data_IF_774915966836
#
_entry.id   IF_774915966836
#
_cell.length_a   1.000
_cell.length_b   1.000
_cell.length_c   1.000
_cell.angle_alpha   90.00
_cell.angle_beta   90.00
_cell.angle_gamma   90.00
#
_symmetry.space_group_name_H-M   'P 1'
#
loop_
_entity.id
_entity.type
_entity.pdbx_description
1 polymer ?
#
# COMPACT_ATOMS: atom_id res chain seq x y z
N UNK A 1 -36.75 -46.98 -4.42
CA UNK A 1 -35.61 -46.58 -5.16
C UNK A 1 -35.40 -44.95 -4.80
N UNK A 2 -34.30 -45.45 -3.61
CA UNK A 2 -33.91 -44.00 -2.84
C UNK A 2 -32.76 -43.37 -3.74
N UNK A 3 -32.94 -41.99 -4.09
CA UNK A 3 -31.83 -41.09 -4.84
C UNK A 3 -31.72 -40.17 -4.09
N UNK A 4 -31.25 -40.39 -3.01
CA UNK A 4 -30.80 -39.29 -1.74
C UNK A 4 -29.27 -38.63 -2.16
N UNK A 5 -29.50 -37.25 -2.93
CA UNK A 5 -29.01 -36.33 -3.88
C UNK A 5 -27.65 -35.91 -2.95
N UNK A 6 -26.42 -36.08 -2.96
CA UNK A 6 -25.10 -36.03 -2.72
C UNK A 6 -24.65 -34.44 -3.04
N UNK A 7 -25.56 -33.19 -2.94
CA UNK A 7 -25.73 -32.19 -3.54
C UNK A 7 -25.21 -31.32 -2.55
N UNK A 8 -25.11 -31.17 -1.13
CA UNK A 8 -24.88 -30.34 0.06
C UNK A 8 -23.28 -30.64 0.06
N UNK A 9 -22.71 -31.70 0.01
CA UNK A 9 -21.29 -31.68 0.35
C UNK A 9 -20.56 -30.80 -1.28
N UNK A 10 -21.03 -31.18 -2.39
CA UNK A 10 -20.29 -30.52 -3.84
C UNK A 10 -20.63 -29.23 -3.54
N UNK A 11 -21.51 -28.53 -3.36
CA UNK A 11 -22.12 -26.97 -3.42
C UNK A 11 -21.04 -26.29 -1.70
N UNK A 12 -20.90 -27.62 -0.60
CA UNK A 12 -20.24 -26.72 0.31
C UNK A 12 -18.40 -26.85 0.02
N UNK A 13 -18.12 -27.91 -0.98
CA UNK A 13 -16.57 -27.95 -1.40
C UNK A 13 -16.35 -26.21 -2.45
N UNK A 14 -17.50 -26.37 -3.26
CA UNK A 14 -17.48 -25.46 -4.42
C UNK A 14 -17.13 -23.70 -3.25
N UNK A 15 -18.04 -23.58 -2.07
CA UNK A 15 -18.05 -22.05 -1.57
C UNK A 15 -16.34 -22.50 -1.03
N UNK A 16 -16.32 -23.67 -0.62
CA UNK A 16 -14.54 -23.21 0.41
C UNK A 16 -13.88 -23.54 -0.63
N UNK A 17 -13.72 -23.33 -1.75
CA UNK A 17 -12.84 -23.05 -2.62
C UNK A 17 -12.74 -21.76 -3.63
N UNK A 18 -14.22 -21.02 -3.85
CA UNK A 18 -14.34 -19.94 -3.77
C UNK A 18 -13.81 -19.02 -2.88
N UNK A 19 -13.93 -19.42 -1.42
CA UNK A 19 -13.73 -18.20 -0.22
C UNK A 19 -12.16 -18.70 -0.23
N UNK A 20 -11.66 -19.92 -0.62
CA UNK A 20 -9.98 -19.99 -0.54
C UNK A 20 -8.87 -19.03 -1.62
N UNK A 21 -9.63 -19.04 -3.13
CA UNK A 21 -9.55 -18.24 -4.20
C UNK A 21 -9.53 -16.98 -3.88
N UNK A 22 -10.31 -16.50 -3.43
CA UNK A 22 -10.69 -14.85 -3.10
C UNK A 22 -9.85 -14.80 -2.03
N UNK A 23 -9.63 -15.19 -0.95
CA UNK A 23 -8.70 -14.74 0.22
C UNK A 23 -7.25 -15.06 -0.55
N UNK A 24 -7.00 -16.29 -1.54
CA UNK A 24 -5.57 -16.23 -1.65
C UNK A 24 -5.28 -14.70 -2.62
N UNK A 25 -5.95 -14.49 -3.51
CA UNK A 25 -6.11 -13.40 -4.13
C UNK A 25 -6.20 -11.91 -3.84
N UNK A 26 -6.43 -12.07 -2.48
CA UNK A 26 -6.45 -10.67 -1.52
C UNK A 26 -5.03 -10.61 -0.80
N UNK A 27 -4.21 -11.83 -0.66
CA UNK A 27 -3.09 -11.49 0.01
C UNK A 27 -1.93 -11.54 -1.17
N UNK A 28 -1.99 -12.17 -2.15
CA UNK A 28 -1.37 -11.87 -3.84
C UNK A 28 -1.12 -10.33 -4.10
N UNK A 29 -2.46 -9.58 -3.61
CA UNK A 29 -2.55 -8.59 -4.17
C UNK A 29 -1.83 -7.38 -2.68
N UNK A 30 -1.94 -7.45 -1.49
CA UNK A 30 -1.62 -7.14 -0.35
C UNK A 30 -0.49 -8.10 0.65
N UNK A 31 0.59 -7.87 0.34
CA UNK A 31 1.72 -8.53 1.36
C UNK A 31 1.53 -7.99 2.89
N UNK A 32 1.44 -6.99 2.80
CA UNK A 32 0.89 -6.25 4.37
C UNK A 32 0.33 -6.99 5.05
N UNK A 33 -0.72 -7.31 4.54
CA UNK A 33 -1.92 -8.05 5.53
C UNK A 33 -1.33 -9.40 6.07
N UNK A 34 -0.47 -9.55 5.17
CA UNK A 34 0.41 -11.30 6.48
C UNK A 34 1.18 -10.98 7.35
N UNK A 35 1.42 -11.77 8.50
CA UNK A 35 2.41 -11.47 9.69
C UNK A 35 3.74 -11.50 8.88
N UNK A 36 4.37 -10.36 9.58
CA UNK A 36 5.68 -10.34 9.01
C UNK A 36 6.27 -9.47 8.21
N UNK A 37 7.57 -9.26 7.96
CA UNK A 37 7.82 -8.27 7.22
C UNK A 37 8.19 -8.59 5.69
N UNK A 38 7.48 -8.08 4.55
CA UNK A 38 7.22 -7.92 3.31
C UNK A 38 8.21 -6.96 2.37
N UNK A 39 8.35 -7.27 0.79
CA UNK A 39 9.07 -6.26 0.66
C UNK A 39 7.66 -5.43 -0.24
N UNK A 40 8.29 -4.11 0.00
CA UNK A 40 7.16 -3.38 -0.71
C UNK A 40 7.99 -2.08 -1.38
N UNK A 41 7.46 -1.46 -2.61
CA UNK A 41 7.90 -0.68 -3.46
C UNK A 41 7.84 0.50 -2.95
N UNK A 42 8.35 1.50 -3.02
CA UNK A 42 8.82 2.90 -2.60
C UNK A 42 8.76 3.94 -3.83
N UNK A 43 8.02 4.29 -3.71
CA UNK A 43 7.87 5.59 -4.83
C UNK A 43 8.15 6.90 -4.17
N UNK A 44 8.46 7.91 -5.24
CA UNK A 44 8.55 9.39 -4.55
C UNK A 44 7.13 9.94 -4.88
N UNK A 45 6.63 11.47 -4.16
CA UNK A 45 5.44 11.58 -4.18
C UNK A 45 5.55 13.08 -4.61
N UNK A 46 5.33 13.45 -5.96
CA UNK A 46 5.41 14.96 -6.68
C UNK A 46 4.24 15.75 -5.89
N UNK A 47 4.63 16.66 -4.96
CA UNK A 47 3.57 17.07 -4.06
C UNK A 47 2.98 18.29 -4.74
N UNK A 48 3.87 18.80 -5.88
CA UNK A 48 3.11 20.03 -6.83
C UNK A 48 1.95 19.57 -7.08
N UNK A 49 1.73 18.17 -7.99
CA UNK A 49 0.29 17.72 -8.76
C UNK A 49 -0.12 17.11 -7.51
N UNK A 50 0.09 16.68 -6.71
CA UNK A 50 -0.78 16.00 -5.63
C UNK A 50 -1.57 16.66 -4.87
N UNK A 51 -2.73 16.38 -4.71
CA UNK A 51 -3.87 17.19 -3.82
C UNK A 51 -4.49 16.74 -2.53
N UNK A 52 -5.11 17.52 -2.18
CA UNK A 52 -6.05 16.82 -1.74
C UNK A 52 -7.35 16.88 -1.73
N UNK A 53 -8.65 15.95 -1.94
CA UNK A 53 -10.16 16.31 -2.41
C UNK A 53 -11.03 16.42 -1.14
N UNK A 54 -11.70 17.28 -1.82
CA UNK A 54 -12.99 16.78 -0.49
C UNK A 54 -14.12 15.36 -0.58
N UNK A 55 -13.83 14.66 -1.63
CA UNK A 55 -14.60 14.20 -1.80
C UNK A 55 -13.96 12.81 -2.27
N UNK A 56 -14.25 11.47 -1.70
CA UNK A 56 -13.24 10.12 -1.95
C UNK A 56 -13.94 9.98 -3.48
N UNK A 57 -13.00 9.14 -4.11
CA UNK A 57 -13.24 8.83 -5.45
C UNK A 57 -14.66 7.85 -5.61
N UNK A 58 -15.02 7.37 -6.88
CA UNK A 58 -16.46 6.63 -6.63
C UNK A 58 -16.04 5.20 -5.83
N UNK A 59 -16.74 3.92 -5.54
CA UNK A 59 -16.73 2.83 -4.75
C UNK A 59 -15.64 1.88 -5.19
N UNK A 60 -15.91 2.28 -7.10
CA UNK A 60 -14.41 1.86 -8.10
C UNK A 60 -13.37 2.19 -7.77
N UNK A 61 -12.84 3.42 -7.70
CA UNK A 61 -11.57 4.37 -7.64
C UNK A 61 -11.66 4.12 -6.26
N UNK A 62 -11.99 3.81 -4.97
CA UNK A 62 -11.63 3.14 -3.85
C UNK A 62 -11.40 2.02 -3.67
N UNK A 63 -11.98 1.59 -4.29
CA UNK A 63 -11.64 -0.17 -4.22
C UNK A 63 -10.11 -0.69 -5.18
N UNK A 64 -10.06 0.40 -6.30
CA UNK A 64 -8.85 0.06 -6.79
C UNK A 64 -7.57 1.06 -6.37
N UNK A 65 -7.50 1.60 -5.55
CA UNK A 65 -6.82 2.94 -5.42
C UNK A 65 -6.60 3.92 -5.80
N UNK A 66 -7.59 4.18 -6.75
CA UNK A 66 -6.83 5.06 -7.89
C UNK A 66 -7.84 6.62 -7.69
N UNK A 67 -7.18 8.04 -8.12
CA UNK A 67 -8.07 9.03 -7.90
C UNK A 67 -8.37 8.99 -9.40
N UNK A 68 -7.61 8.76 -10.40
CA UNK A 68 -7.73 8.85 -11.91
C UNK A 68 -6.84 8.19 -12.33
N UNK A 69 -6.78 7.94 -13.85
CA UNK A 69 -5.73 6.70 -14.68
C UNK A 69 -4.75 6.70 -13.76
N UNK A 70 -3.63 7.70 -13.67
CA UNK A 70 -2.43 7.73 -13.29
C UNK A 70 -1.86 8.36 -11.96
N UNK A 71 -3.38 8.61 -10.76
CA UNK A 71 -3.07 9.02 -9.99
C UNK A 71 -3.58 7.75 -8.77
N UNK A 72 -3.17 8.11 -7.43
CA UNK A 72 -3.18 7.03 -6.58
C UNK A 72 -4.17 7.84 -5.30
N UNK A 73 -4.80 7.14 -4.80
CA UNK A 73 -5.87 7.25 -3.91
C UNK A 73 -5.43 6.99 -2.39
N UNK A 74 -5.00 7.42 -1.27
CA UNK A 74 -4.28 7.53 -0.64
C UNK A 74 -5.68 8.50 0.88
N UNK A 75 -5.95 7.60 2.03
CA UNK A 75 -6.53 8.68 3.10
C UNK A 75 -5.16 8.60 4.21
N UNK A 76 -5.48 10.01 4.63
CA UNK A 76 -4.35 9.79 6.17
C UNK A 76 -5.28 11.06 6.94
N UNK A 77 -5.78 10.40 7.97
CA UNK A 77 -5.77 11.26 9.33
C UNK A 77 -7.50 11.93 8.83
N UNK A 78 -7.85 10.70 8.17
CA UNK A 78 -9.58 11.57 7.23
C UNK A 78 -9.28 12.66 6.64
N UNK A 79 -8.28 12.86 5.97
CA UNK A 79 -8.17 13.26 4.58
C UNK A 79 -7.84 12.99 3.37
N UNK A 80 -8.53 13.30 2.42
CA UNK A 80 -8.62 12.02 1.21
C UNK A 80 -7.44 12.85 0.31
N UNK A 81 -6.26 11.77 0.10
CA UNK A 81 -5.20 12.66 -1.07
C UNK A 81 -5.39 12.17 -2.34
N UNK A 82 -4.93 12.49 -3.28
CA UNK A 82 -4.55 12.09 -4.71
C UNK A 82 -3.18 12.44 -4.99
N UNK A 83 -2.30 10.97 -4.43
CA UNK A 83 -1.28 11.04 -4.92
C UNK A 83 -0.32 10.71 -6.63
N UNK A 84 0.29 11.60 -7.17
CA UNK A 84 0.93 11.23 -8.60
C UNK A 84 2.53 10.93 -7.66
N UNK A 85 2.62 9.76 -8.66
CA UNK A 85 4.15 9.00 -8.50
C UNK A 85 4.81 8.89 -9.14
N UNK A 86 6.01 9.61 -8.94
CA UNK A 86 7.16 9.72 -9.76
C UNK A 86 8.04 8.76 -9.69
N UNK A 87 7.94 7.40 -10.30
CA UNK A 87 8.37 6.23 -10.60
C UNK A 87 8.53 5.29 -9.47
N UNK A 88 9.03 4.33 -9.45
CA UNK A 88 9.24 3.15 -8.38
C UNK A 88 11.15 3.78 -8.15
N UNK A 89 11.29 4.10 -6.92
CA UNK A 89 12.36 4.22 -6.09
C UNK A 89 13.46 3.25 -6.33
N UNK A 90 12.59 1.74 -5.42
CA UNK A 90 13.29 0.35 -4.90
C UNK A 90 11.88 0.17 -3.94
N UNK A 91 13.03 -1.28 -3.29
CA UNK A 91 12.35 -1.66 -2.54
C UNK A 91 12.59 -1.71 -0.75
N UNK A 92 11.77 -1.88 -0.15
CA UNK A 92 12.45 -1.84 1.23
C UNK A 92 11.42 -3.10 2.02
N UNK A 93 11.67 -3.09 2.91
CA UNK A 93 11.23 -4.63 3.93
C UNK A 93 10.22 -3.36 4.90
N UNK A 94 8.98 -3.46 5.06
CA UNK A 94 7.89 -3.04 5.95
C UNK A 94 7.04 -4.17 6.87
N UNK A 95 6.94 -4.08 7.93
CA UNK A 95 5.80 -4.74 8.39
C UNK A 95 4.67 -4.21 8.87
N UNK A 96 3.54 -4.52 9.02
CA UNK A 96 2.45 -4.01 9.24
C UNK A 96 1.68 -4.50 10.61
N UNK A 97 1.98 -3.47 11.67
CA UNK A 97 1.69 -3.89 13.10
C UNK A 97 0.80 -3.05 13.62
N UNK A 98 -0.54 -3.41 13.97
CA UNK A 98 -1.63 -2.48 15.54
C UNK A 98 -1.53 -1.18 14.76
N UNK A 99 -2.22 -1.18 13.35
CA UNK A 99 -2.31 0.22 12.41
C UNK A 99 -1.53 0.67 11.72
N UNK A 100 -0.32 0.34 12.15
CA UNK A 100 1.64 1.22 11.70
C UNK A 100 1.93 0.22 10.70
N UNK A 101 2.45 1.11 10.10
CA UNK A 101 3.74 0.00 9.10
C UNK A 101 5.31 0.87 10.23
N UNK A 102 5.87 -0.06 10.06
CA UNK A 102 7.09 -0.59 10.70
C UNK A 102 8.52 -0.79 10.05
N UNK A 103 9.52 0.41 9.90
CA UNK A 103 10.50 0.03 9.19
C UNK A 103 12.06 -0.19 10.39
N UNK A 104 12.84 -1.13 10.18
CA UNK A 104 14.23 -1.30 10.55
C UNK A 104 14.93 -0.12 10.47
N UNK A 105 15.59 0.28 11.09
CA UNK A 105 17.04 1.02 10.92
C UNK A 105 17.66 0.93 9.82
N UNK A 106 18.03 -0.25 8.75
CA UNK A 106 18.70 -0.46 7.90
C UNK A 106 17.61 0.11 6.77
N UNK A 107 16.53 -0.34 7.33
CA UNK A 107 15.37 -0.04 5.73
C UNK A 107 15.09 1.67 6.10
N UNK A 108 15.25 2.22 6.80
CA UNK A 108 15.02 3.65 6.78
C UNK A 108 16.17 4.54 6.66
N UNK A 109 17.89 3.56 6.65
CA UNK A 109 19.01 4.38 5.86
C UNK A 109 18.35 3.81 5.02
N UNK A 110 18.07 2.84 3.78
CA UNK A 110 18.22 2.17 2.59
C UNK A 110 16.67 3.53 1.76
N UNK A 111 15.75 3.93 2.82
CA UNK A 111 14.72 4.82 2.16
C UNK A 111 15.62 6.15 2.03
N UNK A 112 16.03 6.67 3.20
CA UNK A 112 16.86 7.99 2.84
C UNK A 112 17.77 7.76 1.42
N UNK A 113 18.65 6.64 1.17
CA UNK A 113 19.42 6.69 0.38
C UNK A 113 18.72 7.15 -0.92
N UNK A 114 17.18 6.03 -1.04
CA UNK A 114 16.69 6.32 -2.18
C UNK A 114 15.92 8.09 -2.60
N UNK A 115 15.53 8.34 -1.22
CA UNK A 115 15.51 9.33 -1.25
C UNK A 115 16.52 10.71 -2.18
N UNK A 116 17.33 10.44 -1.31
CA UNK A 116 18.84 11.31 -1.92
C UNK A 116 19.18 11.23 -3.38
N UNK A 117 18.29 10.11 -4.12
CA UNK A 117 18.88 9.58 -5.29
C UNK A 117 18.07 10.48 -6.35
N UNK A 118 16.67 10.94 -5.73
CA UNK A 118 16.05 11.24 -6.37
C UNK A 118 15.75 12.84 -6.48
N UNK A 119 16.25 13.49 -7.76
CA UNK A 119 16.61 14.72 -7.74
C UNK A 119 14.96 15.73 -7.81
N UNK A 120 14.00 14.70 -7.73
CA UNK A 120 12.65 14.74 -8.24
C UNK A 120 12.75 16.19 -9.43
N UNK A 121 11.82 15.70 -10.23
CA UNK A 121 11.81 16.78 -11.29
C UNK A 121 10.04 17.07 -11.24
N UNK A 122 9.36 18.33 -10.90
CA UNK A 122 10.58 19.61 -11.38
C UNK A 122 11.31 19.69 -10.10
N UNK A 123 10.85 19.41 -8.64
CA UNK A 123 11.43 19.72 -7.52
C UNK A 123 11.56 18.25 -6.72
N UNK A 124 12.73 18.88 -5.62
CA UNK A 124 13.56 17.65 -4.93
C UNK A 124 11.80 16.88 -3.69
N UNK A 125 12.22 16.03 -3.92
CA UNK A 125 10.86 14.62 -3.36
C UNK A 125 10.92 15.25 -1.85
N UNK A 126 9.68 15.33 -1.65
CA UNK A 126 9.21 16.08 -0.17
C UNK A 126 8.71 14.78 0.59
N UNK A 127 8.20 13.69 0.27
CA UNK A 127 7.29 12.46 0.33
C UNK A 127 7.51 11.44 -0.23
N UNK A 128 8.11 10.19 0.65
CA UNK A 128 7.53 8.59 -0.09
C UNK A 128 6.18 7.91 0.29
N UNK A 129 5.96 7.20 -0.55
CA UNK A 129 5.40 6.58 -0.56
C UNK A 129 5.71 5.32 -0.15
N UNK A 130 5.12 4.32 0.78
CA UNK A 130 5.19 2.56 0.82
C UNK A 130 4.25 2.24 -0.24
N UNK A 131 4.46 1.72 -1.23
CA UNK A 131 3.46 0.80 -2.54
C UNK A 131 3.68 -0.59 -2.00
N UNK A 132 2.39 -1.11 -1.64
CA UNK A 132 1.88 -2.83 -2.06
C UNK A 132 0.96 -2.99 -2.60
N UNK A 133 -0.24 -3.42 -2.48
CA UNK A 133 -1.28 -3.31 -3.46
C UNK A 133 -1.62 -1.72 -3.66
N UNK A 134 -1.68 -1.30 -2.98
CA UNK A 134 -2.39 0.19 -3.05
C UNK A 134 -1.16 0.83 -1.76
N UNK A 135 -0.92 2.28 -1.56
CA UNK A 135 -0.59 3.48 -0.83
C UNK A 135 -0.58 3.10 0.57
N UNK A 136 -0.01 2.41 1.13
CA UNK A 136 0.39 1.81 2.87
C UNK A 136 0.96 2.63 3.52
N UNK A 137 1.66 3.75 3.06
CA UNK A 137 2.37 4.39 4.02
C UNK A 137 2.78 5.44 3.40
N UNK A 138 2.53 6.99 3.90
CA UNK A 138 3.10 8.65 3.57
C UNK A 138 3.90 8.70 4.73
N UNK A 139 5.59 8.75 4.18
CA UNK A 139 6.42 9.52 4.75
C UNK A 139 7.54 10.15 4.45
N UNK A 140 7.64 11.69 4.86
CA UNK A 140 8.11 12.70 5.03
C UNK A 140 9.86 12.26 5.12
N UNK A 141 10.34 12.82 3.95
CA UNK A 141 11.62 12.48 4.30
C UNK A 141 12.58 13.55 5.07
N UNK A 142 11.60 14.48 5.71
CA UNK A 142 12.18 15.00 6.83
C UNK A 142 12.36 13.67 8.57
N UNK A 143 11.62 13.05 8.22
CA UNK A 143 11.76 11.93 9.10
C UNK A 143 12.15 11.14 8.86
N UNK A 144 13.29 10.66 8.12
CA UNK A 144 14.38 10.13 7.55
C UNK A 144 15.81 10.17 8.44
N UNK A 145 15.92 11.33 8.68
CA UNK A 145 17.01 12.36 9.14
C UNK A 145 18.21 11.55 10.25
N UNK A 146 16.81 10.71 11.23
CA UNK A 146 17.85 9.91 12.48
C UNK A 146 17.99 8.83 11.88
N UNK A 147 18.27 7.87 10.90
CA UNK A 147 18.55 6.42 10.58
C UNK A 147 17.52 5.77 11.59
N UNK A 148 16.88 6.19 12.39
CA UNK A 148 16.13 5.21 13.62
C UNK A 148 15.37 3.99 13.16
N UNK A 149 15.04 2.45 13.62
CA UNK A 149 13.59 2.41 13.33
C UNK A 149 12.44 3.65 13.83
N UNK A 150 11.45 3.40 12.42
CA UNK A 150 10.29 3.78 13.12
C UNK A 150 9.29 3.06 12.46
N UNK A 151 8.13 3.75 12.96
CA UNK A 151 6.86 3.40 12.67
C UNK A 151 5.39 4.79 12.48
N UNK A 152 4.74 4.31 11.34
CA UNK A 152 4.63 5.25 10.44
C UNK A 152 2.93 5.06 10.57
N UNK A 153 1.62 5.82 10.34
CA UNK A 153 0.43 5.26 10.66
C UNK A 153 0.20 4.55 9.13
N UNK A 154 -0.36 3.72 9.14
CA UNK A 154 -0.88 3.01 8.45
C UNK A 154 -1.76 3.87 7.02
N UNK A 155 -1.72 3.71 5.88
CA UNK A 155 -3.16 4.26 5.28
C UNK A 155 -4.18 2.88 5.08
#
# INVERSE_FOLDING_TARGET
>A
MAKHRRWPWVAGVIVLVAVAGAVAVVFIRDPLLLPGRHDVEVFAVNDEISSEVDKPPGWFGRTLGLCDADTRYAELDGRHLCLVLSGPLGTVRAARRDGKITLGADQVTKLRRLAARDTGTPRATTRLVLMAAKPAALIPVTDLATGSPMSVAAL
#
